data_IF_683115024283
#
_entry.id   IF_683115024283
#
_cell.length_a   1.000
_cell.length_b   1.000
_cell.length_c   1.000
_cell.angle_alpha   90.00
_cell.angle_beta   90.00
_cell.angle_gamma   90.00
#
_symmetry.space_group_name_H-M   'P 1'
#
loop_
_entity.id
_entity.type
_entity.pdbx_description
1 polymer ?
#
# COMPACT_ATOMS: atom_id res chain seq x y z
N UNK A 1 -12.48 -19.59 -9.03
CA UNK A 1 -11.34 -19.09 -7.64
C UNK A 1 -10.84 -17.72 -7.78
N UNK A 2 -11.15 -16.97 -6.79
CA UNK A 2 -10.89 -15.54 -7.05
C UNK A 2 -9.32 -15.40 -6.84
N UNK A 3 -8.93 -14.40 -7.74
CA UNK A 3 -7.82 -13.89 -7.87
C UNK A 3 -7.39 -12.57 -7.30
N UNK A 4 -5.89 -12.61 -7.38
CA UNK A 4 -5.42 -12.22 -5.91
C UNK A 4 -4.03 -11.58 -6.19
N UNK A 5 -3.63 -10.13 -6.64
CA UNK A 5 -2.34 -9.92 -6.90
C UNK A 5 -1.96 -8.76 -5.38
N UNK A 6 -0.83 -9.05 -5.40
CA UNK A 6 0.37 -8.38 -4.12
C UNK A 6 0.84 -7.51 -5.34
N UNK A 7 0.74 -6.06 -5.28
CA UNK A 7 1.74 -4.82 -5.88
C UNK A 7 2.99 -4.94 -5.07
N UNK A 8 4.29 -4.68 -5.14
CA UNK A 8 5.18 -4.13 -4.63
C UNK A 8 6.32 -3.23 -5.44
N UNK A 9 6.09 -2.11 -4.84
CA UNK A 9 6.92 -0.66 -5.80
C UNK A 9 8.06 -1.12 -5.22
N UNK A 10 9.44 -1.08 -5.51
CA UNK A 10 10.80 -1.01 -6.22
C UNK A 10 11.30 -0.31 -6.25
N UNK A 11 12.27 0.92 -5.47
CA UNK A 11 13.50 1.42 -5.97
C UNK A 11 14.71 1.00 -4.97
N UNK A 12 15.87 0.71 -5.20
CA UNK A 12 16.64 0.22 -4.37
C UNK A 12 16.60 -0.45 -3.59
N UNK A 13 15.68 -1.61 -3.58
CA UNK A 13 15.12 -3.04 -2.77
C UNK A 13 15.66 -4.48 -3.20
N UNK A 14 17.17 -4.49 -3.83
CA UNK A 14 17.95 -5.99 -4.62
C UNK A 14 17.64 -6.74 -3.25
N UNK A 15 18.26 -5.99 -1.86
CA UNK A 15 18.92 -7.08 -0.80
C UNK A 15 17.29 -7.98 -0.22
N UNK A 16 16.49 -6.79 -0.20
CA UNK A 16 15.04 -7.20 0.18
C UNK A 16 14.38 -8.23 -0.60
N UNK A 17 14.50 -8.24 -1.83
CA UNK A 17 13.67 -9.00 -3.15
C UNK A 17 13.20 -10.34 -2.80
N UNK A 18 14.73 -10.82 -2.87
CA UNK A 18 14.64 -12.67 -2.88
C UNK A 18 13.81 -12.81 -1.53
N UNK A 19 14.14 -12.25 -0.38
CA UNK A 19 13.41 -13.02 0.73
C UNK A 19 11.88 -12.88 0.86
N UNK A 20 11.78 -11.46 0.26
CA UNK A 20 10.06 -11.01 0.44
C UNK A 20 9.50 -11.97 -0.16
N UNK A 21 9.88 -11.84 -1.77
CA UNK A 21 8.78 -12.65 -2.62
C UNK A 21 8.68 -14.31 -2.20
N UNK A 22 9.73 -15.15 -1.45
CA UNK A 22 9.41 -16.27 -0.86
C UNK A 22 8.35 -16.06 0.43
N UNK A 23 8.41 -15.13 1.22
CA UNK A 23 7.93 -15.36 2.56
C UNK A 23 6.89 -14.62 2.22
N UNK A 24 6.13 -13.74 0.96
CA UNK A 24 4.52 -13.25 0.62
C UNK A 24 4.01 -14.46 0.13
N UNK A 25 4.95 -15.48 -0.89
CA UNK A 25 4.73 -16.74 -1.65
C UNK A 25 4.11 -18.03 -0.30
N UNK A 26 4.80 -18.05 0.50
CA UNK A 26 4.80 -19.01 1.82
C UNK A 26 3.25 -18.42 2.52
N UNK A 27 2.80 -17.60 2.70
CA UNK A 27 2.43 -16.88 3.29
C UNK A 27 0.30 -16.78 2.68
N UNK A 28 0.75 -16.45 1.71
CA UNK A 28 -0.53 -16.71 0.54
C UNK A 28 0.02 -17.37 -0.96
N UNK A 29 -0.14 -18.49 -1.16
CA UNK A 29 0.46 -19.38 -2.35
C UNK A 29 -0.53 -19.23 -3.56
N UNK A 30 -1.67 -18.86 -3.07
CA UNK A 30 -2.52 -18.51 -4.64
C UNK A 30 -2.50 -17.50 -5.03
N UNK A 31 -1.61 -16.46 -4.37
CA UNK A 31 -1.51 -15.06 -4.49
C UNK A 31 0.06 -14.70 -5.64
N UNK A 32 -0.77 -13.89 -7.06
CA UNK A 32 0.63 -13.54 -7.85
C UNK A 32 0.99 -12.18 -7.36
N UNK A 33 2.49 -12.44 -7.81
CA UNK A 33 3.40 -11.08 -6.94
C UNK A 33 3.89 -9.87 -8.12
N UNK A 34 3.30 -8.60 -8.15
CA UNK A 34 3.57 -7.85 -9.47
C UNK A 34 4.93 -7.09 -8.70
N UNK A 35 5.91 -7.26 -9.06
CA UNK A 35 7.22 -6.19 -8.70
C UNK A 35 6.78 -4.99 -9.38
N UNK A 36 6.77 -3.44 -8.82
CA UNK A 36 6.75 -2.36 -9.92
C UNK A 36 8.04 -1.88 -9.44
N UNK A 37 8.99 -1.84 -10.94
CA UNK A 37 10.27 -1.22 -10.90
C UNK A 37 10.13 0.05 -11.19
N UNK A 38 10.59 0.99 -10.25
CA UNK A 38 11.05 2.52 -10.42
C UNK A 38 12.19 2.72 -11.53
N UNK A 39 12.95 1.67 -12.10
CA UNK A 39 14.22 1.88 -12.77
C UNK A 39 15.43 2.19 -11.83
N UNK A 40 15.21 1.05 -10.88
CA UNK A 40 15.92 0.98 -9.50
C UNK A 40 18.31 0.90 -9.77
N UNK A 41 18.62 1.78 -10.05
CA UNK A 41 19.85 1.50 -10.37
C UNK A 41 21.16 0.54 -9.31
N UNK A 42 20.37 -0.07 -8.74
CA UNK A 42 21.24 -1.34 -8.10
C UNK A 42 20.85 -2.57 -8.49
N UNK A 43 19.93 -2.74 -9.46
CA UNK A 43 19.69 -4.09 -10.15
C UNK A 43 18.57 -4.82 -9.53
N UNK A 44 17.77 -3.75 -8.96
CA UNK A 44 16.47 -4.70 -8.21
C UNK A 44 15.55 -5.03 -9.26
N UNK A 45 15.57 -4.20 -10.63
CA UNK A 45 14.59 -4.96 -11.84
C UNK A 45 15.51 -5.87 -12.33
N UNK A 46 16.46 -6.33 -12.50
CA UNK A 46 17.32 -7.16 -13.30
C UNK A 46 16.84 -8.58 -12.10
N UNK A 47 17.48 -8.61 -11.23
CA UNK A 47 16.73 -9.30 -10.29
C UNK A 47 15.56 -9.76 -10.23
N UNK A 48 14.38 -9.14 -9.91
CA UNK A 48 13.07 -9.47 -10.63
C UNK A 48 12.88 -9.94 -11.99
N UNK A 49 13.61 -9.76 -12.72
CA UNK A 49 12.99 -10.39 -14.06
C UNK A 49 13.48 -12.08 -13.97
N UNK A 50 14.66 -11.74 -13.67
CA UNK A 50 15.57 -13.39 -13.08
C UNK A 50 14.76 -14.58 -12.40
N UNK A 51 13.91 -13.76 -11.20
CA UNK A 51 12.83 -14.47 -10.37
C UNK A 51 11.47 -14.41 -11.14
N UNK A 52 11.25 -13.82 -11.78
CA UNK A 52 9.80 -13.92 -12.60
C UNK A 52 10.14 -15.06 -13.79
N UNK A 53 11.18 -15.48 -14.26
CA UNK A 53 11.73 -16.81 -15.04
C UNK A 53 11.71 -17.85 -15.02
N UNK A 54 11.55 -17.96 -13.27
CA UNK A 54 11.96 -18.76 -12.13
C UNK A 54 10.32 -18.97 -11.41
N UNK A 55 9.11 -18.06 -11.39
CA UNK A 55 8.40 -18.36 -10.41
C UNK A 55 7.14 -17.44 -11.11
N UNK A 56 6.40 -18.63 -11.54
CA UNK A 56 5.05 -18.03 -12.63
C UNK A 56 4.23 -17.12 -11.72
N UNK A 57 4.33 -17.48 -10.57
CA UNK A 57 3.50 -16.29 -9.65
C UNK A 57 4.02 -14.95 -9.82
N UNK A 58 5.04 -14.46 -10.05
CA UNK A 58 6.35 -13.32 -10.14
C UNK A 58 6.01 -12.79 -11.44
N UNK A 59 5.30 -11.35 -11.37
CA UNK A 59 5.59 -10.81 -12.69
C UNK A 59 6.33 -9.52 -12.44
N UNK A 60 6.82 -9.17 -13.70
CA UNK A 60 8.08 -7.40 -13.27
C UNK A 60 6.70 -6.49 -14.31
N UNK A 61 6.77 -5.03 -13.55
CA UNK A 61 6.51 -3.95 -14.53
C UNK A 61 7.10 -3.05 -14.51
N UNK A 62 8.08 -2.66 -15.82
CA UNK A 62 9.51 -1.67 -15.32
C UNK A 62 8.72 -0.52 -15.53
N UNK A 63 9.33 0.39 -14.84
CA UNK A 63 8.91 2.33 -14.85
C UNK A 63 10.37 2.73 -15.41
N UNK A 64 10.11 3.98 -16.27
CA UNK A 64 11.07 4.92 -16.47
C UNK A 64 11.96 5.32 -15.78
N UNK A 65 11.57 5.57 -14.55
CA UNK A 65 12.07 6.01 -13.77
C UNK A 65 11.42 6.29 -12.13
N UNK A 66 12.23 7.01 -10.78
CA UNK A 66 11.43 7.16 -9.99
C UNK A 66 10.54 7.99 -10.26
N UNK A 67 9.42 7.96 -10.54
CA UNK A 67 8.03 8.99 -10.67
C UNK A 67 6.96 9.39 -9.39
N UNK A 68 7.15 8.44 -7.85
CA UNK A 68 6.45 8.38 -6.75
C UNK A 68 5.84 7.19 -6.37
N UNK A 69 5.74 6.71 -5.02
CA UNK A 69 4.93 5.39 -4.81
C UNK A 69 4.01 5.38 -5.02
N UNK A 70 2.81 6.45 -5.13
CA UNK A 70 1.10 6.58 -5.42
C UNK A 70 0.93 6.52 -6.82
N UNK A 71 2.05 6.23 -8.05
CA UNK A 71 1.53 6.64 -9.40
C UNK A 71 2.59 4.84 -9.79
N UNK A 72 3.21 4.50 -8.96
CA UNK A 72 3.82 3.21 -8.68
C UNK A 72 2.46 2.40 -8.03
N UNK A 73 1.65 2.38 -7.34
CA UNK A 73 0.53 1.87 -6.99
C UNK A 73 -0.75 1.81 -7.87
N UNK A 74 -0.38 3.08 -8.90
CA UNK A 74 -1.50 3.43 -9.56
C UNK A 74 -1.41 2.46 -11.18
N UNK A 75 -0.30 2.41 -11.48
CA UNK A 75 0.53 1.51 -12.40
C UNK A 75 0.02 0.19 -12.03
N UNK A 76 0.23 -0.42 -11.10
CA UNK A 76 -0.27 -1.47 -10.54
C UNK A 76 -1.31 -1.92 -10.82
N UNK A 77 -2.45 -1.04 -10.40
CA UNK A 77 -3.62 -1.06 -10.03
C UNK A 77 -4.61 -1.38 -11.55
N UNK A 78 -4.11 -0.28 -12.28
CA UNK A 78 -4.36 -0.81 -13.58
C UNK A 78 -4.13 -2.13 -14.76
N UNK A 79 -2.95 -2.76 -14.08
CA UNK A 79 -2.39 -3.96 -14.54
C UNK A 79 -3.40 -4.70 -13.37
N UNK A 80 -3.99 -4.63 -12.38
CA UNK A 80 -4.77 -5.50 -11.63
C UNK A 80 -6.52 -5.77 -12.46
N UNK A 81 -6.76 -4.12 -12.72
CA UNK A 81 -7.96 -4.58 -13.55
C UNK A 81 -7.53 -5.24 -14.87
N UNK A 82 -6.65 -5.04 -15.73
CA UNK A 82 -7.09 -5.38 -16.78
C UNK A 82 -6.56 -6.84 -16.99
N UNK A 83 -6.02 -7.23 -16.02
CA UNK A 83 -5.21 -8.53 -15.96
C UNK A 83 -6.80 -9.49 -15.37
N UNK A 84 -7.63 -8.54 -14.64
CA UNK A 84 -9.00 -9.45 -14.16
C UNK A 84 -8.50 -10.02 -12.79
N UNK A 85 -7.92 -9.10 -11.94
CA UNK A 85 -7.51 -10.06 -10.32
C UNK A 85 -8.83 -9.20 -9.43
N UNK A 86 -9.45 -10.20 -8.58
CA UNK A 86 -10.80 -9.49 -7.78
C UNK A 86 -10.40 -9.02 -6.68
N UNK A 87 -8.65 -9.46 -5.95
CA UNK A 87 -8.16 -8.77 -4.72
C UNK A 87 -7.23 -8.56 -5.15
N UNK A 88 -6.49 -6.82 -4.85
CA UNK A 88 -5.00 -6.02 -4.88
C UNK A 88 -4.92 -5.64 -3.85
N UNK A 89 -3.87 -6.23 -3.29
CA UNK A 89 -2.94 -5.51 -2.37
C UNK A 89 -1.83 -4.73 -2.71
N UNK A 90 -1.72 -3.52 -1.21
CA UNK A 90 -0.34 -2.88 -1.53
C UNK A 90 0.42 -3.26 -0.12
N UNK A 91 1.77 -3.29 -0.54
CA UNK A 91 2.89 -3.88 0.19
C UNK A 91 3.85 -3.25 0.19
N UNK A 92 4.80 -2.64 1.08
CA UNK A 92 5.90 -1.73 0.46
C UNK A 92 7.06 -3.30 0.85
N UNK A 93 8.17 -3.08 0.01
CA UNK A 93 9.24 -3.61 0.04
C UNK A 93 10.48 -3.72 0.80
N UNK A 94 9.89 -3.54 2.34
CA UNK A 94 11.39 -3.11 3.71
C UNK A 94 11.14 -4.01 4.38
N UNK A 95 10.12 -4.79 4.10
CA UNK A 95 9.65 -5.86 5.56
C UNK A 95 9.23 -5.11 6.64
N UNK A 96 8.42 -3.81 6.28
CA UNK A 96 7.72 -3.24 7.59
C UNK A 96 6.39 -3.61 7.68
N UNK A 97 5.72 -4.34 6.36
CA UNK A 97 4.63 -4.61 6.29
C UNK A 97 4.99 -6.34 6.68
N UNK A 98 4.85 -7.15 7.43
CA UNK A 98 5.02 -8.33 7.66
C UNK A 98 3.93 -9.31 6.54
N UNK A 99 4.32 -10.23 5.71
CA UNK A 99 3.31 -11.22 5.06
C UNK A 99 2.24 -12.05 5.46
N UNK A 100 2.60 -12.30 6.98
CA UNK A 100 1.87 -12.96 7.72
C UNK A 100 0.99 -12.14 8.00
N UNK A 101 0.27 -11.46 7.58
CA UNK A 101 -1.20 -10.42 7.63
C UNK A 101 -1.78 -10.59 6.57
N UNK A 102 -0.97 -10.98 5.20
CA UNK A 102 -1.91 -10.91 4.15
C UNK A 102 -3.20 -12.28 4.09
N UNK A 103 -3.18 -13.46 4.74
CA UNK A 103 -4.36 -14.17 4.78
C UNK A 103 -5.21 -13.62 5.71
N UNK A 104 -5.12 -12.88 6.77
CA UNK A 104 -6.22 -11.91 7.68
C UNK A 104 -6.86 -10.78 6.67
N UNK A 105 -5.79 -9.99 6.50
CA UNK A 105 -6.42 -8.96 5.45
C UNK A 105 -7.29 -9.91 4.45
N UNK A 106 -6.77 -10.77 3.48
CA UNK A 106 -7.50 -11.31 2.42
C UNK A 106 -9.13 -12.08 2.96
N UNK A 107 -9.17 -12.57 4.25
CA UNK A 107 -10.24 -12.94 5.33
C UNK A 107 -11.44 -12.18 4.64
N UNK A 108 -10.93 -10.54 5.49
CA UNK A 108 -11.88 -9.71 6.12
C UNK A 108 -12.07 -9.21 4.44
N UNK A 109 -12.02 -8.97 3.39
CA UNK A 109 -12.15 -8.62 2.07
C UNK A 109 -12.85 -9.66 1.56
N UNK A 110 -12.99 -11.28 1.96
CA UNK A 110 -14.03 -12.12 0.96
C UNK A 110 -14.77 -12.35 1.86
N UNK A 111 -14.94 -12.02 3.36
CA UNK A 111 -16.07 -11.69 4.20
C UNK A 111 -16.90 -10.22 3.90
N UNK A 112 -16.56 -9.61 2.90
CA UNK A 112 -17.17 -8.66 2.30
C UNK A 112 -17.19 -7.45 2.44
N UNK A 113 -15.87 -7.01 3.34
CA UNK A 113 -15.02 -5.35 2.87
C UNK A 113 -14.49 -5.26 1.52
N UNK A 114 -14.78 -4.01 1.12
CA UNK A 114 -14.33 -3.41 0.01
C UNK A 114 -13.20 -3.28 0.19
N UNK A 115 -12.37 -2.65 0.78
CA UNK A 115 -11.42 -2.28 1.46
C UNK A 115 -10.87 -2.95 2.52
N UNK A 116 -9.87 -3.56 2.51
CA UNK A 116 -9.20 -3.78 4.05
C UNK A 116 -8.23 -2.99 4.64
N UNK A 117 -7.69 -2.67 5.83
CA UNK A 117 -6.66 -1.49 6.01
C UNK A 117 -5.78 -2.39 7.29
N UNK A 118 -4.42 -3.12 7.09
CA UNK A 118 -3.88 -3.13 8.23
C UNK A 118 -3.52 -2.10 9.20
N UNK A 119 -4.07 -1.89 10.13
CA UNK A 119 -3.94 -1.10 10.99
C UNK A 119 -3.25 -1.04 12.42
N UNK A 120 -2.29 -0.44 12.37
CA UNK A 120 -1.35 0.06 13.57
C UNK A 120 -2.06 0.16 14.91
N UNK A 121 -3.34 1.10 14.76
CA UNK A 121 -3.91 1.73 15.72
C UNK A 121 -5.40 1.12 16.38
N UNK A 122 -5.81 0.01 15.78
CA UNK A 122 -7.07 -0.87 15.96
C UNK A 122 -6.92 -1.79 17.31
N UNK A 123 -7.50 -2.06 18.30
CA UNK A 123 -6.69 -2.97 19.43
C UNK A 123 -5.99 -4.27 18.92
N UNK A 124 -4.81 -4.61 19.53
CA UNK A 124 -4.31 -5.92 18.67
C UNK A 124 -2.99 -5.20 17.60
N UNK A 125 -3.11 -3.95 17.16
CA UNK A 125 -2.20 -3.27 16.26
C UNK A 125 -1.17 -2.75 16.78
N UNK A 126 -0.03 -2.49 16.41
CA UNK A 126 1.10 -1.52 17.42
C UNK A 126 2.13 -1.31 15.75
N UNK A 127 3.44 -0.53 16.82
CA UNK A 127 4.19 -0.53 15.98
C UNK A 127 5.51 -1.03 16.37
N UNK A 128 6.57 -1.47 16.40
CA UNK A 128 7.88 -1.65 16.83
C UNK A 128 9.04 -0.92 16.70
N UNK A 129 10.05 -1.09 17.60
CA UNK A 129 11.44 -0.21 17.20
C UNK A 129 10.57 1.28 17.07
N UNK A 130 9.49 2.11 17.04
CA UNK A 130 9.84 2.97 16.57
C UNK A 130 9.76 3.92 17.95
N UNK A 131 10.60 5.51 17.53
CA UNK A 131 10.71 6.29 18.44
C UNK A 131 9.43 7.02 18.70
N UNK A 132 8.90 7.67 19.69
CA UNK A 132 8.27 8.13 20.35
C UNK A 132 7.91 9.01 19.60
N UNK A 133 8.74 9.96 19.00
CA UNK A 133 8.07 11.23 18.21
C UNK A 133 7.88 10.79 16.83
N UNK A 134 8.28 10.00 15.97
CA UNK A 134 7.57 9.00 14.68
C UNK A 134 6.35 8.36 14.83
N UNK A 135 6.20 7.83 16.31
CA UNK A 135 4.89 7.12 16.76
C UNK A 135 3.95 8.18 16.92
N UNK A 136 4.03 9.76 17.69
CA UNK A 136 3.45 11.03 17.79
C UNK A 136 2.91 11.90 16.42
N UNK A 137 3.91 11.45 15.55
CA UNK A 137 3.62 12.52 14.08
C UNK A 137 2.96 11.11 13.29
N UNK A 138 2.61 10.37 13.14
CA UNK A 138 2.19 9.19 12.81
C UNK A 138 0.59 9.08 13.40
N UNK A 139 0.42 9.44 14.38
CA UNK A 139 -0.70 9.31 15.39
C UNK A 139 -1.58 10.42 15.02
N UNK A 140 -0.50 11.63 14.86
CA UNK A 140 -1.06 13.15 15.09
C UNK A 140 -1.73 13.34 13.20
N UNK A 141 -0.89 12.51 12.16
CA UNK A 141 -1.32 12.98 10.91
C UNK A 141 -2.51 12.23 10.49
N UNK A 142 -2.71 10.85 11.34
CA UNK A 142 -3.88 10.03 11.19
C UNK A 142 -4.92 10.79 11.43
N UNK A 143 -4.72 11.16 13.09
CA UNK A 143 -6.38 12.13 14.00
C UNK A 143 -6.69 12.88 12.97
N UNK A 144 -5.93 13.88 12.63
CA UNK A 144 -6.24 15.58 11.87
C UNK A 144 -6.13 15.01 10.49
N UNK A 145 -6.18 13.53 9.49
CA UNK A 145 -6.58 13.61 8.42
C UNK A 145 -8.36 13.10 8.54
N UNK A 146 -8.43 11.83 9.72
CA UNK A 146 -9.91 11.25 10.18
C UNK A 146 -10.83 12.55 10.75
N UNK A 147 -10.78 13.63 11.25
CA UNK A 147 -11.44 14.49 11.78
C UNK A 147 -11.82 15.42 10.76
N UNK A 148 -10.96 15.80 9.91
CA UNK A 148 -11.24 17.10 9.09
C UNK A 148 -12.24 16.38 7.86
N UNK A 149 -12.15 15.14 8.00
CA UNK A 149 -12.49 14.15 6.52
C UNK A 149 -13.68 13.48 7.27
N UNK A 150 -13.69 13.61 8.29
CA UNK A 150 -15.16 12.98 8.83
C UNK A 150 -15.11 11.26 9.05
N UNK A 151 -13.43 10.73 8.79
CA UNK A 151 -13.57 9.27 8.49
C UNK A 151 -13.67 8.42 9.64
N UNK A 152 -13.86 7.60 9.72
CA UNK A 152 -13.95 6.40 10.75
C UNK A 152 -12.89 5.31 10.73
N UNK A 153 -12.16 5.49 9.99
CA UNK A 153 -10.75 4.96 9.69
C UNK A 153 -9.66 5.17 10.59
N UNK A 154 -9.25 4.57 11.53
CA UNK A 154 -8.20 5.01 12.64
C UNK A 154 -7.05 5.05 12.20
N UNK A 155 -6.55 4.24 11.08
CA UNK A 155 -4.76 4.57 10.43
C UNK A 155 -5.28 4.55 9.26
N UNK A 156 -5.35 5.75 8.77
CA UNK A 156 -5.54 6.49 7.24
C UNK A 156 -3.83 6.30 6.87
N UNK A 157 -2.97 6.55 7.29
CA UNK A 157 -1.92 6.32 6.50
C UNK A 157 -0.94 4.74 6.31
N UNK A 158 -1.82 4.14 6.88
CA UNK A 158 -1.10 2.77 6.43
C UNK A 158 -1.15 2.23 5.02
N UNK A 159 0.38 1.73 4.48
CA UNK A 159 0.62 1.95 3.01
C UNK A 159 -0.17 -0.20 2.51
N UNK A 160 -0.66 -0.56 3.86
CA UNK A 160 -0.82 -2.25 3.96
C UNK A 160 -2.03 -2.25 3.90
N UNK A 161 -2.72 -2.39 2.50
CA UNK A 161 -3.81 -2.49 2.28
C UNK A 161 -4.58 -3.57 1.08
N UNK A 162 -5.37 -4.30 1.64
CA UNK A 162 -6.46 -5.04 0.13
C UNK A 162 -7.95 -4.11 -0.21
N UNK A 163 -7.62 -4.17 -1.82
CA UNK A 163 -8.97 -3.45 -2.29
C UNK A 163 -9.00 -4.85 -3.01
N UNK A 164 -10.77 -4.38 -3.08
CA UNK A 164 -12.06 -5.06 -4.00
C UNK A 164 -11.61 -4.55 -4.99
N UNK A 165 -11.58 -5.15 -6.91
CA UNK A 165 -11.43 -4.71 -7.92
C UNK A 165 -12.51 -3.62 -8.19
N UNK A 166 -14.10 -3.72 -7.92
CA UNK A 166 -14.75 -2.76 -7.83
C UNK A 166 -14.47 -1.74 -7.28
N UNK A 167 -13.49 -1.14 -6.47
CA UNK A 167 -13.56 -0.23 -5.65
C UNK A 167 -12.17 0.89 -6.39
N UNK A 168 -11.24 -0.44 -7.23
CA UNK A 168 -10.37 0.17 -8.10
C UNK A 168 -11.15 0.66 -9.38
N UNK A 169 -11.76 0.16 -9.92
CA UNK A 169 -12.60 0.14 -11.15
C UNK A 169 -13.74 1.69 -10.61
N UNK A 170 -14.28 1.92 -9.88
CA UNK A 170 -14.82 3.01 -9.80
C UNK A 170 -13.88 4.49 -9.20
N UNK A 171 -12.84 4.29 -8.90
CA UNK A 171 -12.15 5.03 -8.42
C UNK A 171 -11.42 6.22 -9.91
N UNK A 172 -11.83 7.40 -10.34
CA UNK A 172 -10.73 8.08 -11.23
C UNK A 172 -9.09 8.02 -11.15
N UNK A 173 -8.05 6.60 -11.54
CA UNK A 173 -7.08 6.62 -11.12
C UNK A 173 -6.49 7.52 -11.82
N UNK A 174 -6.70 8.47 -12.75
CA UNK A 174 -5.80 9.32 -13.63
C UNK A 174 -6.22 10.76 -12.73
N UNK A 175 -7.37 11.21 -11.87
CA UNK A 175 -7.74 11.83 -11.42
C UNK A 175 -6.49 11.95 -9.81
N UNK A 176 -5.72 10.64 -9.49
CA UNK A 176 -5.40 10.91 -8.46
C UNK A 176 -4.07 11.66 -8.55
N UNK A 177 -3.55 12.07 -7.89
CA UNK A 177 -2.36 13.31 -7.67
C UNK A 177 -1.65 12.83 -6.51
N UNK A 178 -1.92 12.63 -5.63
CA UNK A 178 -1.39 12.49 -4.19
C UNK A 178 -0.10 11.48 -4.06
N UNK A 179 0.91 11.44 -3.39
CA UNK A 179 1.48 10.61 -3.40
C UNK A 179 2.12 10.14 -1.93
N UNK A 180 2.87 9.05 -1.57
CA UNK A 180 3.45 8.95 -0.05
C UNK A 180 2.47 8.76 0.78
N UNK A 181 2.42 9.16 2.06
CA UNK A 181 0.87 9.23 3.08
C UNK A 181 -0.45 9.45 2.24
N UNK A 182 0.01 10.75 1.64
CA UNK A 182 -1.83 10.89 0.76
C UNK A 182 -2.15 10.58 0.25
N UNK A 183 -1.46 10.11 -0.62
CA UNK A 183 -2.04 8.51 -1.68
C UNK A 183 -2.95 7.84 -1.09
N UNK A 184 -2.03 7.41 0.75
CA UNK A 184 -3.10 6.55 1.14
C UNK A 184 -4.39 6.92 2.26
N UNK A 185 -4.41 8.08 2.47
CA UNK A 185 -5.39 8.99 2.74
C UNK A 185 -6.50 9.09 1.83
N UNK A 186 -6.26 9.58 0.29
CA UNK A 186 -6.84 9.58 -1.05
C UNK A 186 -7.49 8.37 -1.39
N UNK A 187 -7.02 7.72 -1.31
CA UNK A 187 -7.28 6.11 -1.79
C UNK A 187 -8.35 5.66 -0.75
N UNK A 188 -8.14 5.49 0.11
CA UNK A 188 -9.52 4.94 1.24
C UNK A 188 -10.55 6.36 1.51
N UNK A 189 -10.21 7.25 1.03
CA UNK A 189 -11.34 8.72 1.28
C UNK A 189 -11.99 8.50 0.00
N UNK A 190 -11.75 7.98 -0.93
CA UNK A 190 -12.20 7.92 -2.11
C UNK A 190 -12.90 6.73 -2.59
N UNK A 191 -12.72 6.16 -1.59
CA UNK A 191 -13.67 4.69 -1.46
C UNK A 191 -15.09 4.90 -0.42
N UNK A 192 -14.52 5.30 0.74
CA UNK A 192 -15.72 5.96 1.54
C UNK A 192 -16.51 6.63 0.86
N UNK A 193 -15.84 7.51 -0.25
CA UNK A 193 -16.89 8.52 -0.08
C UNK A 193 -18.13 8.23 -1.52
N UNK A 194 -17.62 6.60 -1.57
CA UNK A 194 -18.27 6.14 -3.13
C UNK A 194 -19.05 4.83 -2.12
N UNK A 195 -19.11 5.23 -1.07
CA UNK A 195 -20.15 3.79 -0.17
C UNK A 195 -19.34 2.57 0.15
N UNK A 196 -17.97 2.39 0.00
CA UNK A 196 -17.39 0.86 -0.08
C UNK A 196 -17.48 0.80 1.12
N UNK A 197 -17.45 -0.07 2.04
CA UNK A 197 -17.14 -0.74 3.22
C UNK A 197 -15.46 -1.05 3.55
N UNK A 198 -15.49 -0.16 4.34
CA UNK A 198 -13.81 0.43 4.50
C UNK A 198 -13.55 -0.88 6.14
N UNK A 199 -12.47 -1.66 6.38
CA UNK A 199 -12.24 -2.48 7.69
C UNK A 199 -10.98 -2.23 8.26
N UNK A 200 -10.60 -2.62 9.00
CA UNK A 200 -8.85 -2.07 9.78
C UNK A 200 -8.98 -3.64 10.64
N UNK A 201 -7.59 -4.44 9.95
CA UNK A 201 -7.20 -5.37 10.57
C UNK A 201 -6.21 -5.33 11.38
N UNK A 202 -5.72 -5.90 12.63
CA UNK A 202 -4.47 -5.06 13.04
C UNK A 202 -3.62 -5.77 12.98
N UNK A 203 -2.43 -4.87 12.87
CA UNK A 203 -1.10 -5.25 12.17
C UNK A 203 -0.17 -5.26 13.64
N UNK A 204 1.05 -5.44 13.69
CA UNK A 204 2.27 -4.79 14.54
C UNK A 204 2.86 -4.50 12.86
N UNK A 205 3.37 -2.97 12.80
CA UNK A 205 4.54 -2.53 11.71
C UNK A 205 5.69 -2.83 12.80
N UNK A 206 6.79 -3.27 11.87
CA UNK A 206 7.96 -3.33 12.64
C UNK A 206 9.05 -2.53 11.84
N UNK A 207 9.89 -1.49 12.11
CA UNK A 207 10.93 -0.36 11.46
C UNK A 207 11.11 -1.28 10.52
N UNK A 208 11.62 -0.64 9.45
CA UNK A 208 12.62 -1.54 8.34
C UNK A 208 13.60 -1.66 8.84
N UNK A 209 14.48 -2.73 8.26
CA UNK A 209 15.48 -3.25 8.63
C UNK A 209 16.82 -2.45 8.07
N UNK A 210 16.78 -1.85 7.14
CA UNK A 210 17.58 -0.95 6.38
C UNK A 210 17.03 0.46 5.67
N UNK A 211 17.85 0.69 5.31
CA UNK A 211 17.08 2.55 4.71
C UNK A 211 17.07 3.58 5.79
N UNK A 212 16.94 4.93 5.16
CA UNK A 212 16.18 6.10 5.73
C UNK A 212 14.78 6.18 5.63
N UNK A 213 14.05 7.47 6.57
CA UNK A 213 13.07 7.60 6.59
C UNK A 213 12.91 9.01 5.70
N UNK A 214 12.50 8.74 4.64
CA UNK A 214 12.28 9.39 3.55
C UNK A 214 11.34 10.75 3.78
N UNK A 215 10.41 10.99 5.20
CA UNK A 215 10.05 12.10 5.68
C UNK A 215 10.87 13.27 5.97
N UNK A 216 10.17 14.49 4.71
CA UNK A 216 10.70 15.72 5.29
C UNK A 216 9.91 16.33 5.55
N UNK A 217 9.96 17.70 6.16
CA UNK A 217 8.57 18.61 6.85
C UNK A 217 7.82 18.79 5.30
N UNK A 218 8.12 19.22 4.23
CA UNK A 218 7.20 19.51 3.51
C UNK A 218 6.54 18.10 2.83
N UNK A 219 7.12 17.17 2.83
CA UNK A 219 5.98 15.91 2.70
C UNK A 219 4.86 15.96 3.44
N UNK A 220 5.33 16.47 4.94
CA UNK A 220 4.30 16.52 6.40
C UNK A 220 3.00 17.85 5.47
N UNK A 221 3.87 19.00 5.33
CA UNK A 221 2.39 20.27 4.77
C UNK A 221 1.94 19.56 3.66
N UNK A 222 2.68 19.14 2.84
CA UNK A 222 1.65 18.83 1.61
C UNK A 222 0.56 17.69 1.80
N UNK A 223 0.79 16.75 2.68
CA UNK A 223 -0.05 16.41 3.03
C UNK A 223 -1.60 17.03 4.25
N UNK A 224 -1.07 17.68 4.76
CA UNK A 224 -1.78 18.21 5.50
C UNK A 224 -2.95 19.64 4.53
N UNK A 225 -1.69 20.01 3.42
CA UNK A 225 -3.20 20.93 2.48
C UNK A 225 -3.27 20.07 1.37
N UNK A 226 -3.05 18.75 1.18
CA UNK A 226 -4.43 17.67 0.41
C UNK A 226 -5.10 17.19 1.09
N UNK A 227 -5.33 16.84 2.49
CA UNK A 227 -6.62 16.96 3.02
C UNK A 227 -7.40 17.41 2.97
N UNK A 228 -6.97 19.49 2.63
CA UNK A 228 -8.02 19.77 3.18
C UNK A 228 -8.78 20.12 1.45
N UNK A 229 -7.83 19.98 0.57
CA UNK A 229 -8.28 19.74 -0.88
C UNK A 229 -9.20 19.28 -1.53
N UNK A 230 -9.25 17.65 -0.21
CA UNK A 230 -10.48 16.71 -0.33
C UNK A 230 -11.66 17.09 0.47
N UNK A 231 -11.28 17.82 1.20
CA UNK A 231 -12.54 17.83 2.03
C UNK A 231 -13.69 19.15 1.10
N UNK A 232 -12.83 20.30 0.79
CA UNK A 232 -13.42 20.96 -0.29
C UNK A 232 -13.40 20.83 -1.39
N UNK A 233 -13.87 19.29 -2.16
CA UNK A 233 -13.98 18.91 -3.33
C UNK A 233 -13.15 19.18 -4.21
N UNK A 234 -11.72 19.30 -4.12
CA UNK A 234 -10.98 20.53 -4.88
C UNK A 234 -9.33 19.37 -5.22
N UNK A 235 -9.44 17.93 -4.71
CA UNK A 235 -8.90 16.88 -5.36
C UNK A 235 -9.62 15.51 -6.22
#
# INVERSE_FOLDING_TARGET
>A
MSRTLIIIPTYNERDNLTSLHTQIHDALPAADILVVDDNSPDGTGQLADSLAAKHPYLKVLHRAGKLGLGTAYIAGFRYAIEHGYDYVFEMDADFSHDPCYLPSLLGAAVEGADVVVGSRRVPGGGTENWGLGRQLISSGGSLYARTILGLPVQDLTSGFKCFRRSVLESIDLESVRSNGYSFQIEMTYRAIQRGFRVVEVPIVFVDRRAGQSKMSRSIFLEAMGMVWRMRLGMA
#
